data_IF_634269205930
#
_entry.id   IF_634269205930
#
_cell.length_a   1.000
_cell.length_b   1.000
_cell.length_c   1.000
_cell.angle_alpha   90.00
_cell.angle_beta   90.00
_cell.angle_gamma   90.00
#
_symmetry.space_group_name_H-M   'P 1'
#
loop_
_entity.id
_entity.type
_entity.pdbx_description
1 polymer ?
#
# COMPACT_ATOMS: atom_id res chain seq x y z
N UNK A 1 15.66 -2.58 14.18
CA UNK A 1 14.36 -2.18 12.54
C UNK A 1 14.43 -0.52 13.16
N UNK A 2 14.73 0.08 12.29
CA UNK A 2 14.79 1.64 11.89
C UNK A 2 13.91 2.24 10.53
N UNK A 3 13.24 3.15 10.82
CA UNK A 3 13.06 3.81 9.36
C UNK A 3 13.55 3.33 7.92
N UNK A 4 12.97 3.08 7.40
CA UNK A 4 13.25 2.66 6.32
C UNK A 4 13.58 1.42 5.87
N UNK A 5 14.00 0.47 6.98
CA UNK A 5 14.43 -0.97 6.68
C UNK A 5 13.34 -1.72 6.01
N UNK A 6 13.76 -2.59 5.14
CA UNK A 6 12.98 -3.30 4.45
C UNK A 6 12.13 -4.31 4.89
N UNK A 7 11.42 -4.77 4.81
CA UNK A 7 10.26 -6.03 5.69
C UNK A 7 9.56 -7.13 5.05
N UNK A 8 9.33 -8.20 4.60
CA UNK A 8 8.30 -9.03 4.10
C UNK A 8 7.29 -8.56 5.03
N UNK A 9 5.81 -8.44 4.70
CA UNK A 9 4.75 -8.60 5.23
C UNK A 9 3.72 -9.72 4.60
N UNK A 10 3.14 -10.35 5.20
CA UNK A 10 2.29 -11.33 4.99
C UNK A 10 1.05 -11.53 5.76
N UNK A 11 0.07 -12.20 5.20
CA UNK A 11 -1.12 -12.71 5.48
C UNK A 11 -1.38 -14.36 5.25
N UNK A 12 -2.06 -14.75 6.41
CA UNK A 12 -2.26 -16.25 5.89
C UNK A 12 -4.29 -16.39 5.44
N UNK A 13 -3.58 -17.19 4.86
CA UNK A 13 -3.59 -18.10 4.18
C UNK A 13 -2.32 -17.64 3.10
N UNK A 14 -1.55 -17.73 2.63
CA UNK A 14 -0.58 -17.73 1.36
C UNK A 14 -1.36 -17.91 0.17
N UNK A 15 -2.06 -17.70 -0.69
CA UNK A 15 -2.18 -18.46 -1.93
C UNK A 15 -0.96 -17.90 -3.24
N UNK A 16 -1.37 -17.06 -2.95
CA UNK A 16 -0.75 -16.46 -4.02
C UNK A 16 0.55 -15.00 -3.88
N UNK A 17 1.40 -15.34 -5.09
CA UNK A 17 2.31 -14.43 -4.75
C UNK A 17 2.52 -12.75 -4.15
N UNK A 18 1.11 -12.46 -4.39
CA UNK A 18 0.71 -10.91 -3.85
C UNK A 18 0.98 -10.73 -2.31
N UNK A 19 0.60 -12.32 -1.70
CA UNK A 19 0.78 -12.27 -0.12
C UNK A 19 1.61 -12.38 0.41
N UNK A 20 2.48 -12.29 0.02
CA UNK A 20 3.79 -11.76 0.47
C UNK A 20 5.02 -10.79 0.09
N UNK A 21 4.83 -9.86 0.00
CA UNK A 21 5.13 -8.46 -0.71
C UNK A 21 6.53 -7.60 0.61
N UNK A 22 7.46 -6.74 0.25
CA UNK A 22 8.84 -6.17 0.90
C UNK A 22 7.66 -4.87 0.75
N UNK A 23 7.73 -4.24 2.13
CA UNK A 23 7.40 -2.95 2.23
C UNK A 23 8.58 -2.02 2.87
N UNK A 24 8.52 -0.97 3.14
CA UNK A 24 9.53 0.14 3.45
C UNK A 24 9.06 0.90 5.21
N UNK A 25 9.63 0.22 6.15
CA UNK A 25 9.50 0.36 7.26
C UNK A 25 9.28 2.10 8.47
N UNK A 26 8.05 2.38 8.86
CA UNK A 26 7.86 3.54 9.31
C UNK A 26 7.54 3.52 10.39
N UNK A 27 8.18 3.82 11.66
CA UNK A 27 8.01 3.32 13.46
C UNK A 27 6.53 4.12 13.67
N UNK A 28 5.67 3.52 14.12
CA UNK A 28 4.44 4.19 14.74
C UNK A 28 4.13 4.06 16.49
N UNK A 29 3.87 4.99 16.80
CA UNK A 29 3.90 5.04 18.27
C UNK A 29 3.00 3.76 18.72
N UNK A 30 1.66 3.41 18.11
CA UNK A 30 0.77 2.50 18.46
C UNK A 30 1.38 0.73 18.09
N UNK A 31 0.57 0.18 18.56
CA UNK A 31 0.58 -1.32 18.59
C UNK A 31 -0.16 -2.39 17.52
N UNK A 32 -0.19 -1.63 16.51
CA UNK A 32 -0.83 -2.16 15.25
C UNK A 32 0.00 -2.09 13.96
N UNK A 33 0.09 -2.78 13.03
CA UNK A 33 0.22 -2.54 11.71
C UNK A 33 -0.62 -1.48 11.02
N UNK A 34 0.28 -0.62 10.63
CA UNK A 34 -0.73 0.18 9.31
C UNK A 34 -0.11 0.06 8.12
N UNK A 35 -0.84 0.32 7.31
CA UNK A 35 -0.84 -0.28 5.83
C UNK A 35 -1.46 0.64 4.75
N UNK A 36 -0.81 1.04 3.00
CA UNK A 36 -2.00 1.96 2.90
C UNK A 36 -3.59 0.54 2.35
N UNK A 37 -4.20 1.66 1.90
CA UNK A 37 -5.75 0.85 1.51
C UNK A 37 -5.67 0.40 0.28
N UNK A 38 -4.55 0.99 -0.75
CA UNK A 38 -4.45 0.59 -2.03
C UNK A 38 -3.49 -1.39 -2.00
N UNK A 39 -3.20 -1.28 -0.76
CA UNK A 39 -2.63 -3.28 -1.05
C UNK A 39 -3.39 -3.68 0.06
N UNK A 40 -4.87 -3.24 0.40
CA UNK A 40 -5.67 -4.47 1.50
C UNK A 40 -6.14 -5.69 0.05
N UNK A 41 -6.45 -5.09 -0.95
CA UNK A 41 -6.83 -6.00 -2.06
C UNK A 41 -6.13 -6.97 -2.58
N UNK A 42 -4.48 -6.97 -2.68
CA UNK A 42 -3.94 -8.08 -2.75
C UNK A 42 -4.07 -8.86 -1.32
N UNK A 43 -4.00 -8.64 -0.06
CA UNK A 43 -3.26 -9.00 1.01
C UNK A 43 -4.91 -9.89 1.41
N UNK A 44 -6.34 -9.53 0.95
CA UNK A 44 -7.54 -9.24 0.98
C UNK A 44 -7.80 -9.33 2.43
N UNK A 45 -7.35 -8.22 3.05
CA UNK A 45 -7.13 -7.43 4.45
C UNK A 45 -8.56 -6.65 4.59
N UNK A 46 -9.06 -6.16 5.92
CA UNK A 46 -10.40 -5.84 5.97
C UNK A 46 -10.38 -4.91 7.12
N UNK A 47 -9.29 -5.29 8.23
CA UNK A 47 -9.32 -4.52 9.43
C UNK A 47 -9.80 -4.76 10.55
N UNK A 48 -11.25 -5.52 10.39
CA UNK A 48 -12.02 -6.05 11.33
C UNK A 48 -11.25 -7.68 12.65
N UNK A 49 -9.35 -7.22 12.51
CA UNK A 49 -9.50 -7.94 13.52
C UNK A 49 -8.28 -8.88 12.87
N UNK A 50 -7.77 -8.70 11.39
CA UNK A 50 -6.95 -9.41 10.89
C UNK A 50 -5.50 -9.58 11.36
N UNK A 51 -4.75 -10.40 11.73
CA UNK A 51 -3.57 -10.39 11.57
C UNK A 51 -2.58 -10.88 10.67
N UNK A 52 -1.35 -10.24 10.50
CA UNK A 52 -0.62 -9.94 9.69
C UNK A 52 1.01 -10.58 10.41
N UNK A 53 1.91 -11.58 9.29
CA UNK A 53 3.08 -11.79 10.08
C UNK A 53 3.85 -10.85 9.27
N UNK A 54 5.50 -10.64 9.94
CA UNK A 54 6.21 -9.13 9.92
C UNK A 54 8.01 -10.26 9.83
N UNK A 55 8.50 -10.20 8.93
CA UNK A 55 9.78 -10.87 8.70
C UNK A 55 10.69 -10.01 7.91
N UNK A 56 11.82 -10.21 9.11
CA UNK A 56 13.08 -9.25 8.56
C UNK A 56 13.60 -9.56 8.20
N UNK A 57 14.65 -9.00 7.20
CA UNK A 57 16.09 -9.91 5.97
C UNK A 57 16.74 -9.70 6.36
N UNK A 58 17.89 -10.18 7.30
CA UNK A 58 19.11 -10.30 8.13
C UNK A 58 20.21 -10.15 7.36
N UNK A 59 20.67 -10.81 5.75
CA UNK A 59 21.14 -10.53 5.00
C UNK A 59 21.00 -9.58 3.77
N UNK A 60 22.49 -8.87 3.58
CA UNK A 60 22.69 -7.99 2.11
C UNK A 60 21.65 -8.43 0.74
N UNK A 61 22.18 -9.68 0.93
CA UNK A 61 21.28 -10.12 -0.49
C UNK A 61 20.00 -10.25 -0.43
N UNK A 62 19.86 -10.87 0.57
CA UNK A 62 18.15 -10.71 1.08
C UNK A 62 17.32 -9.73 0.76
N UNK A 63 17.87 -8.30 1.35
CA UNK A 63 17.68 -7.14 0.86
C UNK A 63 17.56 -6.43 0.07
N UNK A 64 18.81 -7.11 -0.89
CA UNK A 64 18.66 -6.33 -2.56
C UNK A 64 17.47 -7.23 -2.94
N UNK A 65 17.43 -8.68 -3.14
CA UNK A 65 16.59 -9.37 -3.76
C UNK A 65 14.90 -8.78 -3.32
N UNK A 66 14.96 -8.87 -2.12
CA UNK A 66 13.87 -7.84 -1.85
C UNK A 66 13.25 -6.18 -2.37
N UNK A 67 14.12 -5.51 -2.46
CA UNK A 67 14.28 -4.36 -3.18
C UNK A 67 13.64 -4.43 -4.34
N UNK A 68 14.48 -5.56 -5.46
CA UNK A 68 14.38 -5.89 -6.64
C UNK A 68 13.17 -6.41 -7.28
N UNK A 69 12.75 -7.26 -6.75
CA UNK A 69 11.66 -8.33 -6.76
C UNK A 69 10.48 -8.47 -6.38
N UNK A 70 10.34 -7.94 -5.03
CA UNK A 70 9.12 -8.13 -4.11
C UNK A 70 8.40 -6.72 -3.54
N UNK A 71 9.38 -5.85 -4.00
CA UNK A 71 8.84 -4.07 -3.71
C UNK A 71 7.17 -4.33 -4.04
N UNK A 72 6.10 -3.23 -3.15
CA UNK A 72 4.82 -3.74 -3.50
C UNK A 72 4.59 -2.70 -5.17
N UNK A 73 5.79 -1.65 -5.03
CA UNK A 73 5.67 -1.27 -6.67
C UNK A 73 5.79 -1.83 -7.79
N UNK A 74 6.64 -2.98 -7.52
CA UNK A 74 6.70 -4.01 -8.81
C UNK A 74 5.66 -4.67 -8.95
N UNK A 75 5.30 -4.75 -7.94
CA UNK A 75 3.94 -6.21 -7.82
C UNK A 75 2.66 -5.51 -8.40
N UNK A 76 2.30 -4.09 -8.44
CA UNK A 76 1.00 -3.69 -8.75
C UNK A 76 0.25 -4.41 -10.17
N UNK A 77 1.03 -5.40 -11.08
CA UNK A 77 0.29 -5.99 -12.37
C UNK A 77 0.55 -7.48 -11.77
N UNK A 78 -0.23 -7.97 -11.41
CA UNK A 78 -0.23 -9.76 -11.77
C UNK A 78 0.11 -10.37 -12.90
N UNK A 79 0.80 -11.40 -13.17
CA UNK A 79 1.71 -12.06 -14.26
C UNK A 79 0.13 -13.29 -14.37
N UNK A 80 -1.17 -13.24 -13.59
CA UNK A 80 -1.77 -14.40 -13.94
C UNK A 80 -3.09 -14.32 -14.77
N UNK A 81 -3.59 -12.35 -14.29
CA UNK A 81 -4.32 -11.63 -15.52
C UNK A 81 -3.73 -10.97 -16.51
N UNK A 82 -2.47 -10.65 -16.18
CA UNK A 82 -1.90 -9.53 -16.87
C UNK A 82 -2.39 -8.37 -16.61
N UNK A 83 -3.45 -7.81 -15.53
CA UNK A 83 -4.14 -6.55 -14.90
C UNK A 83 -3.07 -5.84 -13.75
N UNK A 84 -3.85 -4.89 -13.20
CA UNK A 84 -3.56 -4.31 -11.61
C UNK A 84 -4.11 -5.01 -10.93
N UNK A 85 -3.65 -5.17 -9.83
CA UNK A 85 -4.48 -5.56 -8.70
C UNK A 85 -4.32 -4.91 -7.71
N UNK A 86 -3.94 -3.95 -7.40
CA UNK A 86 -3.93 -2.97 -6.37
C UNK A 86 -4.76 -1.47 -7.08
N UNK A 87 -5.54 -0.56 -6.54
CA UNK A 87 -6.32 0.27 -7.58
C UNK A 87 -6.90 1.26 -5.87
N UNK A 88 -6.98 2.19 -6.23
CA UNK A 88 -7.90 3.26 -5.38
C UNK A 88 -9.13 2.02 -5.27
N UNK A 89 -9.62 2.28 -3.77
CA UNK A 89 -10.51 1.45 -3.27
C UNK A 89 -11.37 2.91 -2.63
N UNK A 90 -12.64 2.04 -1.51
CA UNK A 90 -13.49 2.87 -0.51
C UNK A 90 -13.78 4.02 -0.38
N UNK A 91 -13.31 5.03 0.24
CA UNK A 91 -14.14 6.56 0.53
C UNK A 91 -13.23 7.02 -0.28
N UNK A 92 -11.66 7.07 -1.16
CA UNK A 92 -11.09 7.37 -1.83
C UNK A 92 -11.64 7.23 -3.46
N UNK A 93 -12.09 6.28 -3.81
CA UNK A 93 -12.77 5.97 -5.07
C UNK A 93 -14.03 6.56 -5.37
N UNK A 94 -14.92 6.97 -3.94
CA UNK A 94 -16.35 7.17 -3.91
C UNK A 94 -16.02 8.62 -3.80
N UNK A 95 -15.03 9.53 -3.57
CA UNK A 95 -14.79 10.76 -3.34
C UNK A 95 -14.22 11.16 -4.85
N UNK A 96 -13.31 10.59 -5.64
CA UNK A 96 -13.13 10.81 -6.59
C UNK A 96 -13.75 10.53 -8.04
N UNK A 97 -15.07 9.98 -7.60
CA UNK A 97 -16.13 10.22 -8.62
C UNK A 97 -16.83 11.63 -8.28
N UNK A 98 -17.27 11.72 -7.00
CA UNK A 98 -17.80 13.16 -6.65
C UNK A 98 -17.36 14.13 -7.07
N UNK A 99 -15.78 14.02 -6.89
CA UNK A 99 -14.84 15.08 -7.35
C UNK A 99 -15.14 15.77 -8.36
N UNK A 100 -14.76 14.77 -9.44
CA UNK A 100 -14.37 14.99 -10.99
C UNK A 100 -15.82 15.43 -12.35
N UNK A 101 -17.28 15.54 -11.47
CA UNK A 101 -17.93 15.81 -12.37
C UNK A 101 -17.96 17.49 -12.22
N UNK A 102 -18.22 17.80 -13.74
CA UNK A 102 -18.71 19.07 -14.33
C UNK A 102 -19.58 19.70 -13.62
N UNK A 103 -20.21 19.73 -12.61
CA UNK A 103 -20.94 20.58 -11.83
C UNK A 103 -20.61 20.64 -10.47
N UNK A 104 -18.81 19.85 -10.41
CA UNK A 104 -18.36 20.61 -8.82
C UNK A 104 -17.30 21.37 -9.68
N UNK A 105 -17.51 22.58 -8.56
CA UNK A 105 -16.47 23.62 -8.53
C UNK A 105 -15.72 23.34 -6.69
N UNK A 106 -14.55 24.29 -6.86
CA UNK A 106 -13.45 24.39 -5.97
C UNK A 106 -13.26 25.64 -5.81
N UNK A 107 -13.15 25.98 -4.39
CA UNK A 107 -13.11 27.85 -4.15
C UNK A 107 -11.03 27.69 -4.09
N UNK A 108 -10.81 29.20 -4.24
CA UNK A 108 -9.18 28.98 -4.61
C UNK A 108 -8.66 28.96 -3.19
N UNK A 109 -9.26 28.64 -2.16
CA UNK A 109 -8.69 28.70 -1.06
C UNK A 109 -8.71 27.29 -0.86
N UNK A 110 -9.58 26.40 -1.00
CA UNK A 110 -9.77 24.80 -1.14
C UNK A 110 -8.63 24.18 -1.66
N UNK A 111 -8.64 25.04 -2.88
CA UNK A 111 -7.46 24.53 -4.26
C UNK A 111 -6.35 24.30 -3.58
N UNK A 112 -6.24 25.86 -3.19
CA UNK A 112 -4.36 25.68 -2.08
C UNK A 112 -4.27 24.96 -1.54
N UNK A 113 -5.12 24.51 -0.65
CA UNK A 113 -5.13 23.66 0.45
C UNK A 113 -4.94 22.03 0.02
N UNK A 114 -5.48 21.72 -1.20
CA UNK A 114 -5.41 20.08 -1.93
C UNK A 114 -3.90 20.54 -2.47
N UNK A 115 -3.64 21.40 -3.07
CA UNK A 115 -2.12 21.47 -3.20
C UNK A 115 -0.98 21.10 -2.50
N UNK A 116 -1.15 21.41 -1.46
CA UNK A 116 -0.34 21.29 -0.17
C UNK A 116 0.04 19.90 0.36
N UNK A 117 -0.99 18.83 -0.59
CA UNK A 117 -1.10 17.64 -0.21
C UNK A 117 -0.53 16.38 -1.35
N UNK A 118 -0.23 17.68 -2.36
CA UNK A 118 0.70 16.80 -3.57
C UNK A 118 2.30 16.83 -2.94
N UNK A 119 2.53 15.56 -3.41
CA UNK A 119 3.74 15.21 -3.27
C UNK A 119 4.94 16.03 -4.28
N UNK A 120 6.00 16.69 -3.73
CA UNK A 120 7.02 17.46 -4.49
C UNK A 120 7.77 16.17 -5.03
#
# INVERSE_FOLDING_TARGET
MIDNNLVVLNRQPTLHKMLMMAHRVTILPWSTFCLNLSVTTPYDANFDGDEMNLHLPQSIKAKVELSELMMVPRLIITPQSNRPVMGIVEDTLTAVQKMTKRDVFIEKSDFMNLLMFLPS
#
